data_IF_013933251798
#
_entry.id   IF_013933251798
#
_cell.length_a   1.000
_cell.length_b   1.000
_cell.length_c   1.000
_cell.angle_alpha   90.00
_cell.angle_beta   90.00
_cell.angle_gamma   90.00
#
_symmetry.space_group_name_H-M   'P 1'
#
loop_
_entity.id
_entity.type
_entity.pdbx_description
1 polymer ?
#
# COMPACT_ATOMS: atom_id res chain seq x y z
N UNK A 1 -9.68 -13.98 -8.31
CA UNK A 1 -8.41 -13.60 -7.73
C UNK A 1 -7.75 -12.34 -8.00
N UNK A 2 -8.53 -11.57 -8.38
CA UNK A 2 -9.03 -9.88 -8.61
C UNK A 2 -9.01 -9.13 -7.19
N UNK A 3 -9.67 -9.75 -6.82
CA UNK A 3 -10.08 -9.43 -4.92
C UNK A 3 -9.37 -8.94 -4.18
N UNK A 4 -8.35 -9.89 -4.03
CA UNK A 4 -7.12 -10.17 -2.98
C UNK A 4 -6.21 -8.50 -3.12
N UNK A 5 -5.90 -8.14 -5.01
CA UNK A 5 -5.36 -7.10 -5.61
C UNK A 5 -5.80 -5.74 -4.49
N UNK A 6 -7.08 -5.80 -4.30
CA UNK A 6 -7.84 -4.72 -4.16
C UNK A 6 -8.10 -4.41 -2.95
N UNK A 7 -7.62 -5.39 -1.81
CA UNK A 7 -7.73 -5.51 -0.56
C UNK A 7 -6.35 -5.10 0.10
N UNK A 8 -5.16 -5.13 -1.31
CA UNK A 8 -3.32 -4.81 -0.37
C UNK A 8 -3.61 -3.82 -0.07
N UNK A 9 -3.61 -2.32 -1.16
CA UNK A 9 -3.50 -1.11 -0.71
C UNK A 9 -4.25 -0.29 0.74
N UNK A 10 -5.32 -1.20 1.25
CA UNK A 10 -6.38 -0.80 2.15
C UNK A 10 -5.27 -1.74 3.64
N UNK A 11 -5.07 -2.69 3.43
CA UNK A 11 -3.80 -3.21 4.44
C UNK A 11 -3.23 -2.51 4.84
N UNK A 12 -2.25 -2.22 3.64
CA UNK A 12 -0.80 -1.25 3.29
C UNK A 12 -1.05 0.29 4.13
N UNK A 13 -2.55 0.97 3.76
CA UNK A 13 -2.44 1.86 4.42
C UNK A 13 -2.99 2.04 5.76
N UNK A 14 -3.40 1.17 6.28
CA UNK A 14 -3.81 1.03 7.59
C UNK A 14 -2.98 0.99 8.38
N UNK A 15 -1.85 -0.05 7.89
CA UNK A 15 -0.84 -0.47 8.34
C UNK A 15 0.20 0.93 8.65
N UNK A 16 0.30 1.48 7.60
CA UNK A 16 0.99 2.67 7.25
C UNK A 16 0.54 3.95 8.53
N UNK A 17 -0.47 4.43 8.56
CA UNK A 17 -1.10 4.60 9.77
C UNK A 17 -0.94 3.89 11.08
N UNK A 18 -1.06 2.72 11.36
CA UNK A 18 -0.07 2.16 12.83
C UNK A 18 0.84 2.71 12.89
N UNK A 19 1.91 2.50 11.46
CA UNK A 19 3.17 2.14 12.22
C UNK A 19 3.21 4.06 12.16
N UNK A 20 2.62 4.84 11.60
CA UNK A 20 3.49 6.42 11.25
C UNK A 20 2.51 6.98 12.69
N UNK A 21 1.32 6.43 13.26
CA UNK A 21 1.30 6.44 14.69
C UNK A 21 1.80 6.52 15.86
N UNK A 22 2.54 5.24 15.71
CA UNK A 22 3.59 4.81 16.56
C UNK A 22 4.68 5.90 16.27
N UNK A 23 4.95 6.21 15.26
CA UNK A 23 6.66 7.07 15.53
C UNK A 23 6.47 8.34 15.90
N UNK A 24 5.31 9.30 15.06
CA UNK A 24 5.22 10.70 15.26
C UNK A 24 3.79 10.74 15.82
N UNK A 25 2.97 10.09 16.26
CA UNK A 25 1.36 10.34 16.58
C UNK A 25 0.68 10.91 15.64
N UNK A 26 0.14 12.03 15.54
CA UNK A 26 -1.13 12.34 15.18
C UNK A 26 -0.70 12.74 13.89
N UNK A 27 0.26 13.46 13.59
CA UNK A 27 0.75 13.86 12.38
C UNK A 27 1.54 12.18 11.27
N UNK A 28 2.37 11.75 12.55
CA UNK A 28 3.00 10.03 11.60
C UNK A 28 1.54 9.46 11.10
N UNK A 29 0.37 9.36 11.46
CA UNK A 29 -0.91 9.04 11.48
C UNK A 29 -1.18 8.99 10.15
N UNK A 30 -1.46 10.21 9.92
CA UNK A 30 -2.07 11.13 8.44
C UNK A 30 -0.68 10.72 7.43
N UNK A 31 0.36 10.79 7.59
CA UNK A 31 1.37 11.14 6.80
C UNK A 31 1.68 9.22 5.80
N UNK A 32 1.76 8.36 7.23
CA UNK A 32 1.64 6.78 7.13
C UNK A 32 0.47 6.32 6.61
N UNK A 33 -0.25 6.68 7.02
CA UNK A 33 -1.75 5.88 5.98
C UNK A 33 -1.84 6.55 4.27
N UNK A 34 -1.23 7.84 4.26
CA UNK A 34 -0.78 8.69 2.26
C UNK A 34 0.08 7.79 2.33
N UNK A 35 0.98 7.45 2.85
CA UNK A 35 2.38 6.70 2.20
C UNK A 35 2.21 5.12 2.22
N UNK A 36 1.12 4.81 3.30
CA UNK A 36 0.51 3.57 2.51
C UNK A 36 -0.16 2.75 1.61
N UNK A 37 -0.95 3.73 1.72
CA UNK A 37 -2.04 4.02 0.54
C UNK A 37 -1.52 4.10 -0.86
N UNK A 38 -0.61 4.90 -0.74
CA UNK A 38 -0.20 4.83 -2.06
C UNK A 38 1.50 4.19 -2.72
N UNK A 39 2.00 3.69 -1.46
CA UNK A 39 2.98 2.66 -1.41
C UNK A 39 2.63 1.25 -1.73
N UNK A 40 1.28 1.04 -1.54
CA UNK A 40 0.71 -0.49 -1.82
C UNK A 40 -0.35 -0.19 -3.32
N UNK A 41 -0.70 1.20 -3.95
CA UNK A 41 -0.96 1.17 -5.48
C UNK A 41 0.26 1.12 -6.18
N UNK A 42 1.39 1.83 -5.38
CA UNK A 42 2.34 1.47 -6.85
C UNK A 42 2.91 0.10 -6.97
N UNK A 43 3.15 -0.68 -5.57
CA UNK A 43 3.44 -1.79 -5.39
C UNK A 43 2.61 -2.93 -5.98
N UNK A 44 0.67 -2.36 -6.34
CA UNK A 44 0.21 -3.23 -7.02
C UNK A 44 0.40 -2.80 -8.76
N UNK A 45 0.96 -1.85 -9.29
CA UNK A 45 0.88 -1.67 -10.23
C UNK A 45 2.43 -2.07 -10.79
N UNK A 46 3.36 -2.37 -10.09
CA UNK A 46 4.43 -3.04 -10.24
C UNK A 46 4.32 -4.39 -10.47
N UNK A 47 3.89 -5.01 -10.00
CA UNK A 47 3.24 -6.56 -10.13
C UNK A 47 2.12 -6.85 -11.29
N UNK A 48 1.27 -5.64 -11.58
CA UNK A 48 0.56 -6.19 -12.26
C UNK A 48 1.82 -5.82 -13.86
N UNK A 49 2.69 -4.50 -13.90
CA UNK A 49 3.82 -4.63 -15.05
C UNK A 49 4.86 -6.26 -14.84
N UNK A 50 5.06 -6.41 -13.88
CA UNK A 50 5.89 -7.74 -14.16
C UNK A 50 5.07 -8.94 -14.56
N UNK A 51 3.74 -8.97 -14.16
CA UNK A 51 2.64 -9.95 -14.77
C UNK A 51 2.67 -10.03 -15.90
N UNK A 52 2.52 -8.72 -16.37
CA UNK A 52 3.13 -8.73 -17.93
C UNK A 52 3.76 -8.98 -18.84
N UNK A 53 5.19 -8.81 -17.83
CA UNK A 53 6.49 -9.02 -18.41
C UNK A 53 7.05 -11.01 -18.36
N UNK A 54 5.79 -11.39 -17.33
CA UNK A 54 6.21 -13.31 -17.12
C UNK A 54 5.01 -13.61 -18.50
N UNK A 55 4.07 -13.24 -19.03
CA UNK A 55 3.73 -13.26 -20.39
C UNK A 55 4.04 -13.04 -21.78
N UNK A 56 5.42 -12.93 -21.41
CA UNK A 56 5.99 -12.93 -22.81
C UNK A 56 6.91 -14.27 -23.09
#
# INVERSE_FOLDING_TARGET
MIAIGCISPIILGVIGVLVGNWLDGSSGAIWGGVAGLIGGGVSLAAMGWLARQLKQ
#
